data_IF_088727511325
#
_entry.id   IF_088727511325
#
_cell.length_a   1.000
_cell.length_b   1.000
_cell.length_c   1.000
_cell.angle_alpha   90.00
_cell.angle_beta   90.00
_cell.angle_gamma   90.00
#
_symmetry.space_group_name_H-M   'P 1'
#
loop_
_entity.id
_entity.type
_entity.pdbx_description
1 polymer ?
#
# COMPACT_ATOMS: atom_id res chain seq x y z
N UNK A 1 23.58 -29.13 18.19
CA UNK A 1 23.20 -28.55 17.05
C UNK A 1 23.80 -26.63 17.89
N UNK A 2 24.83 -26.45 18.38
CA UNK A 2 24.61 -24.93 18.54
C UNK A 2 23.98 -23.79 17.44
N UNK A 3 23.00 -23.07 17.66
CA UNK A 3 22.55 -22.19 16.51
C UNK A 3 23.33 -21.21 16.56
N UNK A 4 24.27 -20.84 15.55
CA UNK A 4 25.59 -20.00 15.79
C UNK A 4 24.75 -18.70 15.59
N UNK A 5 25.16 -17.36 17.10
CA UNK A 5 24.31 -16.65 16.99
C UNK A 5 23.93 -15.30 15.95
N UNK A 6 24.03 -15.84 14.49
CA UNK A 6 23.61 -14.85 13.86
C UNK A 6 22.26 -15.08 13.29
N UNK A 7 22.06 -16.59 13.42
CA UNK A 7 20.80 -16.99 12.90
C UNK A 7 19.90 -17.05 13.92
N UNK A 8 19.85 -17.17 15.18
CA UNK A 8 19.92 -16.71 16.50
C UNK A 8 18.94 -15.34 16.59
N UNK A 9 19.94 -14.21 16.18
CA UNK A 9 19.70 -12.77 16.11
C UNK A 9 18.37 -12.93 14.77
N UNK A 10 18.78 -13.22 13.66
CA UNK A 10 17.61 -13.23 12.18
C UNK A 10 16.39 -14.08 13.12
N UNK A 11 16.43 -14.67 13.67
CA UNK A 11 15.14 -15.84 14.01
C UNK A 11 13.97 -15.17 14.84
N UNK A 12 14.84 -14.13 16.13
CA UNK A 12 14.32 -13.70 16.71
C UNK A 12 13.58 -12.18 16.21
N UNK A 13 14.71 -11.52 15.07
CA UNK A 13 14.07 -10.47 14.50
C UNK A 13 12.90 -10.78 13.61
N UNK A 14 12.95 -11.69 13.45
CA UNK A 14 11.53 -11.98 11.70
C UNK A 14 10.63 -12.35 13.05
N UNK A 15 10.39 -12.95 14.17
CA UNK A 15 9.44 -13.45 14.80
C UNK A 15 8.85 -12.37 15.15
N UNK A 16 9.84 -11.50 16.02
CA UNK A 16 9.14 -10.48 16.61
C UNK A 16 8.33 -9.24 15.91
N UNK A 17 8.84 -9.41 14.31
CA UNK A 17 8.06 -8.44 13.51
C UNK A 17 6.77 -9.26 13.07
N UNK A 18 7.03 -10.41 12.85
CA UNK A 18 5.56 -11.37 12.87
C UNK A 18 4.88 -10.89 13.76
N UNK A 19 5.01 -11.33 15.09
CA UNK A 19 3.98 -11.23 15.80
C UNK A 19 3.23 -9.19 15.64
N UNK A 20 4.46 -8.41 15.77
CA UNK A 20 3.61 -7.22 15.34
C UNK A 20 3.24 -7.13 14.31
N UNK A 21 3.30 -7.27 12.97
CA UNK A 21 2.62 -7.17 11.91
C UNK A 21 1.32 -8.39 12.27
N UNK A 22 0.88 -9.44 12.76
CA UNK A 22 -0.31 -10.12 13.21
C UNK A 22 -1.07 -9.19 14.10
N UNK A 23 -0.34 -8.51 14.85
CA UNK A 23 -0.90 -8.07 15.77
C UNK A 23 -1.20 -6.53 15.16
N UNK A 24 -1.05 -5.82 14.90
CA UNK A 24 -1.30 -4.53 14.34
C UNK A 24 -2.15 -4.91 13.28
N UNK A 25 -2.17 -5.80 12.18
CA UNK A 25 -3.39 -5.80 11.21
C UNK A 25 -4.58 -5.89 11.74
N UNK A 26 -4.68 -7.15 12.43
CA UNK A 26 -5.51 -7.37 13.47
C UNK A 26 -6.54 -6.50 13.85
N UNK A 27 -5.30 -5.62 14.64
CA UNK A 27 -6.09 -4.40 15.43
C UNK A 27 -6.68 -3.11 14.80
N UNK A 28 -6.02 -3.43 13.50
CA UNK A 28 -6.74 -2.36 12.20
C UNK A 28 -7.98 -2.84 11.65
N UNK A 29 -7.91 -4.24 11.43
CA UNK A 29 -9.43 -4.90 11.24
C UNK A 29 -10.49 -4.79 11.77
N UNK A 30 -10.38 -5.35 13.86
CA UNK A 30 -11.22 -4.81 14.50
C UNK A 30 -11.69 -3.58 14.80
N UNK A 31 -10.61 -2.74 14.44
CA UNK A 31 -11.21 -0.88 14.21
C UNK A 31 -12.38 -0.66 13.29
N UNK A 32 -11.39 -1.43 12.28
CA UNK A 32 -12.65 -0.63 10.96
C UNK A 32 -14.02 -1.19 11.17
N UNK A 33 -14.14 -2.97 11.41
CA UNK A 33 -14.91 -3.93 11.53
C UNK A 33 -16.01 -3.08 12.72
N UNK A 34 -15.48 -2.81 13.59
CA UNK A 34 -16.13 -2.47 15.29
C UNK A 34 -16.68 -1.42 15.05
N UNK A 35 -15.71 -0.50 14.52
CA UNK A 35 -16.32 1.01 14.25
C UNK A 35 -17.36 1.14 13.35
N UNK A 36 -17.57 0.54 12.50
CA UNK A 36 -18.05 0.78 11.82
C UNK A 36 -19.69 -0.02 11.84
N UNK A 37 -19.32 -1.30 12.53
CA UNK A 37 -20.79 -1.43 13.41
C UNK A 37 -21.46 -1.21 14.54
N UNK A 38 -20.91 -0.72 15.27
CA UNK A 38 -21.49 0.53 16.25
C UNK A 38 -22.02 1.70 15.57
N UNK A 39 -21.21 2.25 14.83
CA UNK A 39 -21.83 3.52 14.10
C UNK A 39 -23.16 3.25 13.13
N UNK A 40 -23.83 1.98 12.94
CA UNK A 40 -24.06 1.04 11.95
C UNK A 40 -23.76 1.78 10.53
N UNK A 41 -22.79 1.61 10.03
CA UNK A 41 -22.48 3.06 9.01
C UNK A 41 -21.57 1.40 7.98
N UNK A 42 -22.01 1.75 6.92
CA UNK A 42 -21.52 0.68 5.61
C UNK A 42 -19.96 0.85 5.42
N UNK A 43 -19.33 0.13 5.36
CA UNK A 43 -17.95 -0.10 4.94
C UNK A 43 -17.33 0.68 4.01
N UNK A 44 -16.84 1.82 3.84
CA UNK A 44 -16.46 2.95 2.49
C UNK A 44 -15.14 2.38 1.96
N UNK A 45 -15.73 2.83 0.31
CA UNK A 45 -14.45 1.86 -0.33
C UNK A 45 -13.25 1.86 -0.08
N UNK A 46 -13.00 2.80 0.70
CA UNK A 46 -11.35 2.81 1.29
C UNK A 46 -10.95 1.63 2.49
N UNK A 47 -11.64 1.76 2.94
CA UNK A 47 -11.90 1.19 4.12
C UNK A 47 -12.04 -0.63 3.50
N UNK A 48 -12.53 -0.75 2.91
CA UNK A 48 -12.81 -1.84 2.27
C UNK A 48 -11.05 -2.31 1.21
N UNK A 49 -10.65 -1.52 0.84
CA UNK A 49 -9.23 -2.13 0.13
C UNK A 49 -8.27 -1.19 1.70
N UNK A 50 -8.28 -0.81 2.66
CA UNK A 50 -7.43 -1.22 4.06
C UNK A 50 -7.96 -2.60 4.10
N UNK A 51 -8.89 -2.92 4.05
CA UNK A 51 -8.96 -4.62 4.77
C UNK A 51 -8.35 -5.23 3.64
N UNK A 52 -8.51 -5.52 2.93
CA UNK A 52 -7.63 -6.29 1.86
C UNK A 52 -5.98 -6.06 1.66
N UNK A 53 -5.21 -4.87 2.17
CA UNK A 53 -4.33 -4.78 2.32
C UNK A 53 -3.69 -5.34 3.88
N UNK A 54 -4.65 -5.31 4.77
CA UNK A 54 -4.35 -6.19 6.13
C UNK A 54 -4.63 -7.57 6.19
N UNK A 55 -5.48 -8.07 5.06
CA UNK A 55 -5.53 -9.40 4.85
C UNK A 55 -4.19 -9.63 4.05
N UNK A 56 -3.60 -9.12 3.15
CA UNK A 56 -2.11 -9.09 1.98
C UNK A 56 -0.89 -9.42 3.46
N UNK A 57 -0.67 -7.65 3.89
CA UNK A 57 0.03 -7.94 5.11
C UNK A 57 0.07 -9.52 6.01
N UNK A 58 -1.36 -9.98 7.03
CA UNK A 58 -1.32 -11.04 7.74
C UNK A 58 -0.69 -12.27 6.61
N UNK A 59 -1.42 -12.27 5.15
CA UNK A 59 -0.50 -13.94 4.34
C UNK A 59 1.04 -13.24 4.22
N UNK A 60 1.27 -12.22 4.38
CA UNK A 60 3.19 -12.01 4.48
C UNK A 60 3.72 -12.29 5.68
N UNK A 61 2.76 -12.34 6.72
CA UNK A 61 3.43 -12.76 7.99
C UNK A 61 3.42 -14.33 8.08
N UNK A 62 2.31 -14.49 8.09
CA UNK A 62 2.23 -15.78 8.42
C UNK A 62 2.67 -16.90 6.81
N UNK A 63 2.48 -16.60 5.60
CA UNK A 63 2.78 -17.44 4.72
C UNK A 63 4.29 -17.12 4.40
N UNK A 64 4.89 -15.60 4.55
CA UNK A 64 6.03 -15.60 4.14
C UNK A 64 7.71 -15.39 5.31
N UNK A 65 6.89 -14.91 6.56
CA UNK A 65 7.99 -14.85 7.48
C UNK A 65 7.67 -16.36 8.23
N UNK A 66 6.80 -16.59 8.33
CA UNK A 66 6.28 -17.97 9.09
C UNK A 66 6.99 -18.80 8.90
N UNK A 67 6.99 -19.36 7.17
CA UNK A 67 7.68 -20.32 6.40
C UNK A 67 9.13 -20.07 6.64
N UNK A 68 9.67 -18.89 6.51
CA UNK A 68 10.80 -18.56 6.28
C UNK A 68 11.50 -18.99 7.79
N UNK A 69 11.34 -18.66 8.89
CA UNK A 69 11.44 -19.33 10.01
C UNK A 69 11.69 -20.36 9.88
N UNK A 70 10.80 -21.43 10.02
CA UNK A 70 10.66 -22.93 9.71
C UNK A 70 11.81 -23.03 8.55
N UNK A 71 12.30 -22.61 7.73
CA UNK A 71 13.32 -23.43 6.70
C UNK A 71 14.51 -22.65 7.56
N UNK A 72 14.94 -21.79 7.78
CA UNK A 72 15.97 -21.34 8.51
C UNK A 72 16.34 -22.20 9.55
N UNK A 73 15.28 -22.32 10.64
CA UNK A 73 15.33 -23.47 11.62
C UNK A 73 15.64 -25.15 11.28
N UNK A 74 15.31 -25.42 10.28
CA UNK A 74 15.54 -26.93 9.69
C UNK A 74 16.58 -27.14 8.90
N UNK A 75 16.74 -25.65 8.12
CA UNK A 75 18.24 -25.78 7.11
C UNK A 75 19.72 -26.85 7.89
N UNK A 76 20.23 -27.44 6.78
CA UNK A 76 19.83 -27.38 5.03
C UNK A 76 18.92 -28.25 5.10
N UNK A 77 18.18 -29.21 5.49
CA UNK A 77 16.85 -30.61 4.89
C UNK A 77 15.86 -29.82 4.91
N UNK A 78 14.98 -29.73 3.82
CA UNK A 78 13.73 -29.36 3.57
C UNK A 78 13.06 -30.64 4.11
N UNK A 79 11.99 -30.43 4.91
CA UNK A 79 11.67 -32.16 5.36
C UNK A 79 10.20 -32.74 4.73
N UNK A 80 9.90 -31.81 3.73
CA UNK A 80 8.88 -31.81 3.04
C UNK A 80 8.77 -32.67 1.71
N UNK A 81 8.33 -33.13 0.62
CA UNK A 81 8.16 -33.69 -0.30
C UNK A 81 8.43 -32.40 -1.64
N UNK A 82 9.36 -32.74 -2.64
CA UNK A 82 9.71 -31.72 -3.46
C UNK A 82 8.77 -30.64 -4.25
N UNK A 83 7.35 -31.06 -4.68
CA UNK A 83 6.42 -29.82 -4.63
C UNK A 83 6.36 -29.15 -3.60
N UNK A 84 6.54 -29.65 -2.42
CA UNK A 84 5.84 -28.62 -1.23
C UNK A 84 7.46 -27.39 -1.38
N UNK A 85 8.12 -27.90 -1.32
CA UNK A 85 9.47 -26.23 -1.87
C UNK A 85 8.68 -25.49 -2.55
N UNK A 86 8.76 -26.08 -3.96
CA UNK A 86 7.65 -25.10 -5.14
C UNK A 86 6.33 -24.41 -4.19
N UNK A 87 5.25 -25.02 -3.34
CA UNK A 87 4.98 -24.40 -3.20
C UNK A 87 4.65 -23.20 -1.84
N UNK A 88 5.57 -23.81 -1.12
CA UNK A 88 6.22 -22.49 -0.41
C UNK A 88 6.73 -21.42 -0.83
N UNK A 89 7.31 -21.89 -2.14
CA UNK A 89 8.40 -20.43 -2.78
C UNK A 89 7.47 -19.94 -3.15
N UNK A 90 6.17 -20.21 -4.06
CA UNK A 90 5.07 -19.86 -4.15
C UNK A 90 4.71 -18.81 -3.20
N UNK A 91 4.02 -19.32 -2.77
CA UNK A 91 2.98 -18.91 -1.06
C UNK A 91 3.94 -17.85 -0.71
N UNK A 92 4.88 -17.65 -0.23
CA UNK A 92 5.98 -16.74 0.25
C UNK A 92 5.53 -15.51 -0.69
N UNK A 93 5.88 -15.64 -1.84
CA UNK A 93 5.93 -14.39 -3.23
C UNK A 93 4.62 -13.62 -3.46
N UNK A 94 3.58 -14.53 -3.31
CA UNK A 94 2.45 -13.99 -3.71
C UNK A 94 2.06 -12.73 -2.66
N UNK A 95 2.05 -13.25 -1.25
CA UNK A 95 1.64 -11.57 -0.79
C UNK A 95 2.69 -10.77 -0.99
N UNK A 96 3.69 -10.64 -1.07
CA UNK A 96 4.47 -10.11 -1.73
C UNK A 96 4.63 -8.89 -2.97
N UNK A 97 3.98 -9.59 -3.70
CA UNK A 97 3.13 -8.94 -5.51
C UNK A 97 1.59 -8.42 -4.66
N UNK A 98 1.06 -8.71 -3.60
CA UNK A 98 -0.11 -8.29 -3.26
C UNK A 98 -0.01 -6.84 -3.15
N UNK A 99 0.52 -6.66 -1.84
CA UNK A 99 0.93 -5.38 -1.73
C UNK A 99 1.06 -4.06 -2.04
N UNK A 100 1.53 -3.95 -3.06
CA UNK A 100 2.30 -3.13 -3.59
C UNK A 100 1.06 -2.60 -4.87
N UNK A 101 0.70 -4.03 -5.51
CA UNK A 101 -1.08 -4.17 -6.12
C UNK A 101 -2.02 -3.53 -5.73
N UNK A 102 -1.98 -3.55 -4.27
CA UNK A 102 -3.57 -2.89 -3.47
C UNK A 102 -3.11 -1.75 -3.24
N UNK A 103 -1.75 -1.73 -3.23
CA UNK A 103 -1.06 0.28 -3.20
C UNK A 103 -1.53 0.88 -4.61
N UNK A 104 -1.44 0.34 -5.51
CA UNK A 104 -1.96 0.54 -6.71
C UNK A 104 -3.66 1.02 -6.87
N UNK A 105 -4.06 -0.06 -6.36
CA UNK A 105 -5.60 0.11 -5.82
C UNK A 105 -5.41 1.18 -5.53
N UNK A 106 -5.59 1.38 -4.42
CA UNK A 106 -5.87 2.75 -3.11
C UNK A 106 -5.28 3.85 -3.90
N UNK A 107 -4.55 3.91 -4.67
CA UNK A 107 -3.81 4.87 -5.48
C UNK A 107 -5.16 5.37 -6.97
N UNK A 108 -5.76 4.34 -7.43
CA UNK A 108 -6.69 4.37 -8.61
C UNK A 108 -8.02 4.81 -8.01
N UNK A 109 -8.12 4.21 -6.68
CA UNK A 109 -9.19 4.19 -6.02
C UNK A 109 -9.68 6.13 -5.72
N UNK A 110 -8.37 6.36 -4.88
CA UNK A 110 -7.96 8.25 -4.97
C UNK A 110 -8.79 8.73 -6.17
N UNK A 111 -7.81 8.60 -7.14
CA UNK A 111 -7.66 9.18 -8.65
C UNK A 111 -9.17 9.62 -8.61
N UNK A 112 -9.67 8.72 -9.12
CA UNK A 112 -11.31 8.90 -9.57
C UNK A 112 -12.16 9.37 -8.39
N UNK A 113 -11.74 9.43 -7.09
CA UNK A 113 -12.56 9.23 -6.25
C UNK A 113 -12.24 11.39 -6.37
N UNK A 114 -11.48 12.04 -6.18
CA UNK A 114 -10.91 13.15 -6.66
C UNK A 114 -10.83 13.99 -7.55
N UNK A 115 -10.29 13.30 -8.50
CA UNK A 115 -10.71 13.97 -10.15
C UNK A 115 -11.84 13.67 -11.14
N UNK A 116 -12.49 12.70 -10.50
CA UNK A 116 -13.56 12.21 -11.62
C UNK A 116 -15.14 12.30 -10.77
N UNK A 117 -15.34 13.17 -10.07
CA UNK A 117 -16.35 13.12 -8.90
C UNK A 117 -17.67 12.67 -9.52
N UNK A 118 -18.17 13.23 -10.56
CA UNK A 118 -19.39 12.69 -11.83
C UNK A 118 -19.17 11.40 -11.73
N UNK A 119 -18.25 10.88 -12.48
CA UNK A 119 -18.23 9.45 -12.84
C UNK A 119 -18.48 8.87 -11.60
N UNK A 120 -17.76 8.71 -10.75
CA UNK A 120 -17.58 8.15 -9.51
C UNK A 120 -19.32 8.01 -8.80
N UNK A 121 -20.18 9.28 -9.32
CA UNK A 121 -21.55 9.07 -8.75
C UNK A 121 -22.12 8.36 -9.47
N UNK A 122 -21.76 7.98 -10.93
CA UNK A 122 -22.57 6.91 -11.38
C UNK A 122 -22.34 5.75 -11.70
N UNK A 123 -20.70 5.33 -11.29
CA UNK A 123 -20.04 4.01 -11.47
C UNK A 123 -20.66 3.96 -10.01
N UNK A 124 -21.27 2.34 -9.78
CA UNK A 124 -21.11 1.65 -8.75
C UNK A 124 -20.69 1.83 -7.63
N UNK A 125 -20.02 3.21 -6.80
CA UNK A 125 -18.94 3.11 -5.93
C UNK A 125 -18.17 2.02 -5.14
N UNK A 126 -19.38 0.99 -4.35
CA UNK A 126 -19.12 -0.14 -3.78
C UNK A 126 -18.77 -1.32 -4.65
N UNK A 127 -18.60 -1.12 -5.73
CA UNK A 127 -18.74 -2.73 -6.66
C UNK A 127 -16.79 -2.31 -6.96
N UNK A 128 -16.77 -0.90 -7.24
CA UNK A 128 -15.58 -0.40 -7.42
C UNK A 128 -14.11 -0.79 -6.72
N UNK A 129 -14.16 -0.76 -5.63
CA UNK A 129 -13.13 -1.71 -4.95
C UNK A 129 -12.53 -3.04 -5.02
N UNK A 130 -13.60 -3.81 -4.76
CA UNK A 130 -13.54 -4.68 -5.25
C UNK A 130 -13.17 -5.28 -6.97
N UNK A 131 -13.54 -4.92 -7.35
CA UNK A 131 -13.03 -4.80 -8.76
C UNK A 131 -10.80 -4.82 -9.12
N UNK A 132 -10.91 -3.55 -8.24
CA UNK A 132 -9.87 -3.34 -7.83
C UNK A 132 -8.95 -4.43 -7.16
N UNK A 133 -9.29 -4.47 -6.26
CA UNK A 133 -8.79 -5.43 -5.21
C UNK A 133 -8.61 -6.94 -5.81
N UNK A 134 -9.89 -7.45 -6.78
CA UNK A 134 -9.59 -8.69 -7.08
C UNK A 134 -8.53 -8.79 -8.48
N UNK A 135 -8.38 -7.71 -9.65
CA UNK A 135 -7.22 -7.53 -10.51
C UNK A 135 -5.63 -7.69 -9.68
N UNK A 136 -5.92 -6.80 -8.64
CA UNK A 136 -4.54 -6.49 -7.63
C UNK A 136 -4.31 -8.24 -7.11
N UNK A 137 -5.20 -9.17 -6.69
CA UNK A 137 -4.67 -10.07 -6.22
C UNK A 137 -4.65 -11.19 -7.25
N UNK A 138 -5.41 -11.13 -8.72
CA UNK A 138 -4.89 -11.75 -9.53
C UNK A 138 -3.99 -11.71 -10.15
N UNK A 139 -3.35 -10.61 -10.31
CA UNK A 139 -2.00 -10.06 -10.94
C UNK A 139 -1.02 -10.72 -9.91
N UNK A 140 -1.30 -10.37 -8.73
CA UNK A 140 -0.33 -11.00 -7.86
C UNK A 140 -0.62 -12.50 -8.02
N UNK A 141 -1.21 -13.10 -7.76
CA UNK A 141 -0.89 -14.54 -8.30
C UNK A 141 -0.49 -15.05 -9.56
N UNK A 142 -0.61 -14.50 -10.83
CA UNK A 142 -0.03 -15.09 -11.36
C UNK A 142 1.91 -13.88 -11.85
N UNK A 143 1.61 -13.45 -11.21
CA UNK A 143 3.08 -13.04 -10.93
C UNK A 143 4.53 -13.72 -10.12
N UNK A 144 3.63 -14.50 -9.69
CA UNK A 144 4.16 -15.53 -8.12
C UNK A 144 4.31 -17.11 -9.33
N UNK A 145 3.54 -17.38 -10.33
CA UNK A 145 3.76 -18.49 -10.86
C UNK A 145 5.18 -18.77 -11.19
N UNK A 146 5.73 -17.95 -11.73
CA UNK A 146 7.50 -18.48 -12.04
C UNK A 146 8.57 -19.48 -10.41
N UNK A 147 8.14 -19.07 -9.74
CA UNK A 147 8.01 -19.79 -8.30
C UNK A 147 8.02 -21.06 -8.56
N UNK A 148 6.81 -21.82 -9.26
CA UNK A 148 6.40 -22.89 -9.26
C UNK A 148 7.64 -23.35 -10.06
N UNK A 149 8.23 -22.88 -11.05
CA UNK A 149 9.21 -23.45 -12.02
C UNK A 149 10.72 -23.13 -11.75
N UNK A 150 10.64 -22.04 -11.08
CA UNK A 150 12.65 -21.56 -10.59
C UNK A 150 12.65 -22.90 -9.24
N UNK A 151 12.05 -23.07 -8.88
CA UNK A 151 12.28 -24.00 -7.11
C UNK A 151 12.00 -25.54 -7.42
N UNK A 152 13.35 -26.07 -6.78
CA UNK A 152 13.20 -27.42 -6.81
C UNK A 152 13.66 -28.10 -5.26
N UNK A 153 13.63 -29.73 -4.91
CA UNK A 153 14.42 -30.24 -3.85
C UNK A 153 15.22 -30.90 -4.67
N UNK A 154 16.68 -30.36 -4.26
CA UNK A 154 17.64 -31.21 -4.43
C UNK A 154 17.85 -32.52 -4.27
N UNK A 155 18.56 -33.70 -4.26
CA UNK A 155 19.39 -35.04 -3.58
C UNK A 155 19.25 -35.13 -2.59
N UNK A 156 20.03 -33.58 -1.96
CA UNK A 156 20.49 -33.76 -0.30
C UNK A 156 19.34 -32.87 0.10
N UNK A 157 18.50 -33.13 -0.37
CA UNK A 157 17.08 -32.64 0.45
C UNK A 157 16.94 -31.29 0.77
N UNK A 158 17.91 -29.74 -0.03
CA UNK A 158 17.52 -28.88 0.11
C UNK A 158 17.28 -28.10 -0.96
N UNK A 159 15.50 -26.91 -0.81
CA UNK A 159 15.14 -26.20 -1.18
C UNK A 159 15.75 -25.29 -2.56
N UNK A 160 16.47 -25.70 -3.67
CA UNK A 160 17.44 -24.96 -4.67
C UNK A 160 16.72 -24.31 -5.62
N UNK A 161 17.50 -23.62 -6.59
CA UNK A 161 16.92 -23.26 -8.31
C UNK A 161 17.68 -23.70 -9.06
N UNK A 162 16.81 -23.53 -10.02
CA UNK A 162 17.06 -24.37 -11.50
C UNK A 162 18.45 -23.68 -11.95
N UNK A 163 18.82 -22.55 -11.69
CA UNK A 163 20.24 -21.60 -12.19
C UNK A 163 21.33 -21.82 -11.46
N UNK A 164 21.27 -22.50 -9.99
CA UNK A 164 22.02 -23.29 -9.26
C UNK A 164 23.11 -21.73 -8.57
N UNK A 165 24.10 -21.76 -8.12
CA UNK A 165 24.93 -20.94 -7.48
C UNK A 165 26.02 -20.07 -7.98
N UNK A 166 25.68 -20.43 -9.63
CA UNK A 166 26.47 -19.46 -10.75
C UNK A 166 25.70 -18.07 -11.12
N UNK A 167 26.43 -17.35 -11.70
CA UNK A 167 26.16 -16.11 -12.63
C UNK A 167 25.98 -16.73 -13.64
N UNK A 168 24.14 -16.87 -13.86
CA UNK A 168 23.77 -16.53 -15.43
C UNK A 168 23.33 -15.50 -15.84
N UNK A 169 23.15 -15.51 -17.09
CA UNK A 169 22.70 -14.20 -17.98
C UNK A 169 20.77 -14.48 -17.38
N UNK A 170 20.46 -16.24 -17.27
CA UNK A 170 18.75 -16.19 -16.81
C UNK A 170 18.72 -15.78 -15.54
N UNK A 171 19.59 -16.14 -14.62
CA UNK A 171 19.10 -15.74 -13.43
C UNK A 171 19.40 -14.17 -13.32
N UNK A 172 20.31 -13.52 -13.92
CA UNK A 172 20.56 -11.96 -13.91
C UNK A 172 18.81 -11.54 -14.65
N UNK A 173 18.35 -11.94 -15.74
CA UNK A 173 16.92 -11.49 -16.26
C UNK A 173 15.85 -11.82 -15.34
N UNK A 174 15.88 -12.78 -14.94
CA UNK A 174 14.88 -13.72 -13.34
C UNK A 174 15.04 -11.99 -13.15
N UNK A 175 16.10 -11.90 -12.25
CA UNK A 175 15.93 -11.24 -10.89
C UNK A 175 15.79 -9.93 -10.93
N UNK A 176 15.91 -9.02 -12.45
CA UNK A 176 16.15 -8.20 -12.58
C UNK A 176 14.25 -8.11 -13.10
N UNK A 177 13.79 -8.57 -13.97
CA UNK A 177 12.53 -8.98 -14.33
C UNK A 177 11.33 -8.81 -12.90
N UNK A 178 11.86 -9.94 -11.94
CA UNK A 178 11.27 -9.74 -10.89
C UNK A 178 11.15 -8.62 -9.83
N UNK A 179 12.34 -7.94 -9.85
CA UNK A 179 12.50 -6.72 -9.14
C UNK A 179 11.71 -5.68 -9.68
N UNK A 180 11.60 -5.36 -10.79
CA UNK A 180 10.77 -4.18 -11.94
C UNK A 180 9.47 -4.67 -11.60
N UNK A 181 8.83 -6.09 -11.86
CA UNK A 181 7.11 -6.23 -11.86
C UNK A 181 7.08 -5.93 -9.82
N UNK A 182 7.38 -5.96 -9.32
CA UNK A 182 7.27 -6.26 -7.47
C UNK A 182 7.71 -4.71 -7.11
N UNK A 183 7.94 -4.33 -7.63
CA UNK A 183 8.38 -2.94 -6.64
C UNK A 183 8.50 -1.62 -8.00
N UNK A 184 8.96 -1.51 -9.06
CA UNK A 184 9.11 -0.43 -10.01
C UNK A 184 8.07 0.03 -10.57
N UNK A 185 7.18 -0.76 -11.08
CA UNK A 185 6.53 -1.07 -11.92
C UNK A 185 4.89 -0.87 -11.29
N UNK A 186 4.79 -0.94 -9.88
CA UNK A 186 3.94 -0.53 -8.67
C UNK A 186 3.91 0.73 -8.50
N UNK A 187 5.52 0.95 -8.68
CA UNK A 187 5.75 2.34 -7.65
C UNK A 187 5.61 3.51 -8.77
N UNK A 188 5.90 3.23 -9.75
CA UNK A 188 5.35 4.16 -11.27
C UNK A 188 4.06 4.76 -11.21
N UNK A 189 3.47 3.48 -11.27
CA UNK A 189 1.95 3.77 -11.50
C UNK A 189 1.26 4.30 -9.98
N UNK A 190 1.58 3.93 -9.10
CA UNK A 190 0.91 4.96 -7.61
C UNK A 190 1.54 6.36 -7.82
N UNK A 191 2.97 6.52 -8.57
CA UNK A 191 3.18 7.67 -8.64
C UNK A 191 2.68 8.60 -9.80
N UNK A 192 2.28 8.07 -10.94
CA UNK A 192 1.77 8.48 -12.18
C UNK A 192 0.34 8.82 -11.38
N UNK A 193 -0.59 8.00 -10.73
CA UNK A 193 -2.15 8.51 -10.04
C UNK A 193 -1.79 9.67 -8.93
N UNK A 194 -1.26 9.70 -8.54
CA UNK A 194 -1.18 10.49 -7.37
C UNK A 194 -0.54 12.21 -8.00
N UNK A 195 0.04 12.04 -8.98
CA UNK A 195 0.62 13.25 -9.64
C UNK A 195 -0.72 13.60 -10.21
N UNK A 196 -1.83 13.09 -10.88
CA UNK A 196 -2.41 13.40 -11.26
C UNK A 196 -3.57 14.23 -10.69
N UNK A 197 -3.90 13.40 -9.24
CA UNK A 197 -4.50 13.64 -8.26
C UNK A 197 -3.70 15.24 -7.79
N UNK A 198 -3.05 15.49 -7.28
CA UNK A 198 -2.19 16.64 -7.06
C UNK A 198 -1.99 17.73 -7.82
N UNK A 199 -1.67 17.17 -9.23
CA UNK A 199 -2.84 18.14 -10.26
C UNK A 199 -4.09 18.71 -10.45
N UNK A 200 -4.99 18.16 -10.00
CA UNK A 200 -6.23 18.07 -10.14
C UNK A 200 -6.56 19.12 -8.91
N UNK A 201 -5.94 18.77 -7.44
CA UNK A 201 -6.19 19.28 -6.20
C UNK A 201 -5.59 21.58 -6.59
N UNK A 202 -4.30 21.51 -7.10
CA UNK A 202 -3.89 21.91 -7.13
C UNK A 202 -4.43 23.19 -8.57
N UNK A 203 -5.18 22.69 -9.07
CA UNK A 203 -5.76 23.22 -9.70
C UNK A 203 -7.62 23.87 -9.16
N UNK A 204 -7.70 22.76 -8.50
CA UNK A 204 -9.07 23.62 -7.64
C UNK A 204 -8.75 24.68 -6.53
N UNK A 205 -7.60 24.55 -5.90
CA UNK A 205 -7.00 25.79 -4.75
C UNK A 205 -6.49 26.98 -5.37
N UNK A 206 -6.08 26.66 -7.26
CA UNK A 206 -5.90 28.17 -7.55
C UNK A 206 -7.66 29.18 -7.96
N UNK A 207 -8.38 28.11 -8.35
CA UNK A 207 -9.85 28.44 -8.88
C UNK A 207 -10.74 29.18 -7.03
N UNK A 208 -10.32 28.24 -6.41
CA UNK A 208 -11.22 28.90 -5.17
C UNK A 208 -10.38 29.87 -4.53
N UNK A 209 -8.78 30.20 -4.76
CA UNK A 209 -8.17 31.47 -4.48
C UNK A 209 -8.34 32.71 -5.09
N UNK A 210 -8.83 32.29 -6.08
CA UNK A 210 -9.18 33.44 -7.40
C UNK A 210 -10.53 34.01 -6.71
N UNK A 211 -11.73 32.53 -6.77
CA UNK A 211 -13.11 33.64 -6.03
C UNK A 211 -13.20 34.31 -5.01
N UNK A 212 -11.39 33.42 -4.03
CA UNK A 212 -11.82 34.50 -3.04
C UNK A 212 -11.37 35.53 -2.91
N UNK A 213 -10.34 36.02 -4.04
CA UNK A 213 -9.74 37.74 -4.24
C UNK A 213 -10.80 38.26 -4.90
N UNK A 214 -11.77 37.86 -6.00
CA UNK A 214 -12.52 38.34 -7.01
C UNK A 214 -14.02 39.32 -5.77
N UNK A 215 -13.59 38.95 -4.32
CA UNK A 215 -15.15 39.32 -3.37
C UNK A 215 -15.17 39.96 -2.52
N UNK A 216 -14.18 41.30 -2.99
CA UNK A 216 -14.48 42.05 -2.28
C UNK A 216 -15.20 43.32 -2.98
N UNK A 217 -15.02 43.38 -4.13
CA UNK A 217 -15.88 44.62 -5.24
C UNK A 217 -16.81 44.44 -5.98
N UNK A 218 -18.33 43.41 -4.79
CA UNK A 218 -19.24 43.97 -5.19
C UNK A 218 -20.51 44.27 -3.91
N UNK A 219 -19.74 45.15 -3.39
CA UNK A 219 -20.47 45.61 -2.00
C UNK A 219 -21.15 46.89 -2.97
N UNK A 220 -21.38 47.02 -3.87
CA UNK A 220 -22.22 48.13 -4.78
C UNK A 220 -23.58 48.20 -4.57
N UNK A 221 -23.60 49.50 -3.51
CA UNK A 221 -24.70 50.03 -3.28
C UNK A 221 -26.64 49.91 -3.97
N UNK A 222 -26.60 48.42 -3.67
CA UNK A 222 -28.31 47.81 -3.66
C UNK A 222 -29.10 47.71 -2.58
N UNK A 223 -28.58 48.80 -1.54
CA UNK A 223 -29.26 48.68 -0.36
C UNK A 223 -30.24 49.65 0.20
N UNK A 224 -30.78 50.66 -0.91
CA UNK A 224 -31.68 51.71 -0.72
C UNK A 224 -32.95 51.62 -1.19
N UNK A 225 -33.13 50.27 -1.81
CA UNK A 225 -34.62 50.28 -1.93
C UNK A 225 -34.94 48.82 -1.63
N UNK A 226 -34.93 47.77 -0.85
CA UNK A 226 -35.38 46.78 -1.04
C UNK A 226 -36.30 46.82 0.39
N UNK A 227 -37.48 45.84 -0.06
CA UNK A 227 -38.35 45.54 1.23
C UNK A 227 -38.31 44.67 2.23
N UNK A 228 -38.84 45.08 3.42
CA UNK A 228 -38.27 44.23 5.11
C UNK A 228 -38.09 42.31 4.51
N UNK A 229 -39.25 42.18 3.48
CA UNK A 229 -39.17 40.79 3.38
C UNK A 229 -38.30 40.19 2.32
N UNK A 230 -37.96 40.99 1.43
CA UNK A 230 -36.88 40.72 0.89
C UNK A 230 -34.97 40.86 1.58
N UNK A 231 -34.84 41.25 2.38
CA UNK A 231 -33.64 41.50 3.43
C UNK A 231 -33.74 40.20 4.00
N UNK A 232 -34.91 39.85 5.10
CA UNK A 232 -35.03 38.11 5.45
C UNK A 232 -34.72 37.30 4.74
N UNK A 233 -35.31 37.34 3.02
CA UNK A 233 -35.02 36.23 2.23
C UNK A 233 -33.71 36.45 1.86
N UNK A 234 -32.62 37.06 1.95
CA UNK A 234 -31.34 37.73 1.05
C UNK A 234 -30.30 37.02 2.90
N UNK A 235 -30.93 37.23 3.84
CA UNK A 235 -30.34 36.87 4.77
C UNK A 235 -30.25 35.06 5.13
N UNK A 236 -31.76 34.85 4.77
CA UNK A 236 -31.70 32.93 4.69
C UNK A 236 -30.64 32.91 4.29
N UNK A 237 -30.42 33.07 2.43
CA UNK A 237 -29.72 32.64 1.64
C UNK A 237 -28.54 32.60 2.26
N UNK A 238 -27.80 33.78 2.70
CA UNK A 238 -26.03 34.09 3.13
C UNK A 238 -26.10 32.89 4.01
N UNK A 239 -26.98 33.20 4.91
CA UNK A 239 -26.76 32.24 6.25
C UNK A 239 -26.76 30.36 5.48
N UNK A 240 -27.34 30.05 4.99
CA UNK A 240 -27.45 28.97 4.38
C UNK A 240 -25.83 28.57 3.59
N UNK A 241 -25.65 29.76 2.54
CA UNK A 241 -24.23 29.96 1.64
C UNK A 241 -22.72 29.92 2.24
N UNK A 242 -23.45 30.62 3.67
CA UNK A 242 -22.03 30.06 4.75
C UNK A 242 -21.66 29.05 5.45
N UNK A 243 -22.36 28.41 5.74
CA UNK A 243 -22.82 27.27 6.49
C UNK A 243 -22.66 26.13 5.05
N UNK A 244 -23.22 26.18 3.91
CA UNK A 244 -22.27 25.53 3.00
C UNK A 244 -20.73 25.90 2.43
N UNK A 245 -20.66 26.55 2.29
CA UNK A 245 -19.13 27.12 2.29
C UNK A 245 -18.60 26.32 3.34
N UNK A 246 -18.49 26.36 4.35
CA UNK A 246 -18.41 26.29 5.61
C UNK A 246 -18.08 24.34 5.53
N UNK A 247 -18.91 23.59 5.34
CA UNK A 247 -18.97 22.54 5.21
C UNK A 247 -18.66 21.78 3.99
N UNK A 248 -17.80 22.88 2.58
CA UNK A 248 -17.23 22.32 1.50
C UNK A 248 -16.02 22.38 1.56
N UNK A 249 -15.33 23.59 2.59
CA UNK A 249 -14.16 23.63 3.35
C UNK A 249 -13.74 22.65 4.26
N UNK A 250 -14.31 22.19 5.18
CA UNK A 250 -14.77 20.88 5.81
C UNK A 250 -14.17 19.64 5.26
N UNK A 251 -15.17 19.49 4.27
CA UNK A 251 -14.62 18.30 3.12
C UNK A 251 -13.35 18.15 2.73
N UNK A 252 -12.95 19.34 2.41
CA UNK A 252 -12.03 19.71 1.21
C UNK A 252 -10.61 19.22 1.92
N UNK A 253 -10.77 20.32 2.83
CA UNK A 253 -9.48 19.80 4.31
C UNK A 253 -9.17 18.25 4.63
N UNK A 254 -10.37 17.59 4.89
CA UNK A 254 -10.46 15.95 5.00
C UNK A 254 -10.00 15.41 3.70
N UNK A 255 -10.15 15.98 2.76
CA UNK A 255 -9.83 15.18 1.27
C UNK A 255 -8.15 15.81 1.17
N UNK A 256 -7.68 16.63 1.54
CA UNK A 256 -6.20 17.00 1.53
C UNK A 256 -5.13 16.43 2.48
N UNK A 257 -5.91 15.90 3.97
CA UNK A 257 -5.21 15.91 4.79
C UNK A 257 -5.29 13.84 4.09
N UNK A 258 -6.02 13.36 3.54
CA UNK A 258 -6.50 11.91 3.20
C UNK A 258 -5.25 11.69 2.03
N UNK A 259 -4.91 13.01 1.10
CA UNK A 259 -4.02 12.93 -0.18
C UNK A 259 -2.75 12.81 1.09
N UNK A 260 -2.43 13.67 1.52
CA UNK A 260 -1.32 14.04 2.06
C UNK A 260 -0.54 12.83 2.66
N UNK A 261 -1.42 12.37 3.39
CA UNK A 261 -1.18 10.80 3.91
C UNK A 261 -1.02 9.19 3.20
N UNK A 262 -1.89 9.83 1.88
CA UNK A 262 -1.28 8.75 1.09
C UNK A 262 -0.30 8.65 0.10
N UNK A 263 0.61 10.17 -0.24
CA UNK A 263 1.43 10.34 -0.42
C UNK A 263 2.95 9.96 0.07
N UNK A 264 2.72 10.21 1.92
CA UNK A 264 3.94 9.80 2.98
C UNK A 264 3.72 8.41 2.61
N UNK A 265 2.71 7.42 2.37
CA UNK A 265 2.80 6.27 2.14
C UNK A 265 3.79 5.74 0.86
N UNK A 266 3.51 6.27 0.12
CA UNK A 266 3.89 5.84 -1.52
C UNK A 266 5.39 6.77 -1.55
N UNK A 267 5.88 7.55 -1.12
CA UNK A 267 7.02 7.51 -0.70
C UNK A 267 8.04 7.17 0.28
N UNK A 268 7.24 6.75 1.29
CA UNK A 268 7.57 5.81 2.03
C UNK A 268 8.46 4.24 1.69
N UNK A 269 6.75 3.93 0.85
CA UNK A 269 7.34 2.47 0.12
C UNK A 269 8.52 2.74 -0.62
N UNK A 270 8.29 3.96 -1.64
CA UNK A 270 9.32 3.61 -2.78
C UNK A 270 10.80 3.38 -2.04
N UNK A 271 11.22 4.76 -1.06
CA UNK A 271 12.58 4.54 -0.17
C UNK A 271 12.79 3.45 0.38
N UNK A 272 11.94 2.52 0.86
CA UNK A 272 12.18 1.36 2.13
C UNK A 272 12.27 0.31 1.01
N UNK A 273 12.31 0.18 -0.26
CA UNK A 273 12.01 -1.07 -1.37
C UNK A 273 13.50 -0.59 -2.36
N UNK A 274 13.31 0.45 -2.38
CA UNK A 274 15.13 1.08 -3.09
C UNK A 274 16.12 0.22 -2.95
N UNK A 275 16.56 0.13 -1.54
CA UNK A 275 17.92 0.02 -1.15
C UNK A 275 17.98 -1.87 -1.13
N UNK A 276 16.59 -3.00 -1.08
CA UNK A 276 16.47 -3.76 -1.49
C UNK A 276 16.91 -4.25 -3.08
N UNK A 277 16.19 -3.22 -3.38
CA UNK A 277 16.00 -3.60 -5.57
C UNK A 277 17.48 -3.20 -5.87
N UNK A 278 18.21 -2.12 -5.10
CA UNK A 278 19.40 -2.13 -6.09
C UNK A 278 20.39 -2.83 -5.64
N UNK A 279 19.99 -3.73 -3.99
CA UNK A 279 21.33 -4.67 -4.05
C UNK A 279 21.31 -5.95 -4.72
N UNK A 280 19.84 -6.17 -5.22
CA UNK A 280 19.36 -7.51 -5.98
C UNK A 280 19.87 -7.04 -7.13
N UNK A 281 19.99 -5.69 -7.78
CA UNK A 281 20.29 -5.48 -9.39
C UNK A 281 21.57 -5.81 -9.17
N UNK A 282 22.67 -4.98 -8.35
CA UNK A 282 24.25 -5.09 -8.18
C UNK A 282 24.78 -6.54 -7.91
N UNK A 283 23.94 -7.35 -7.02
CA UNK A 283 24.21 -8.47 -6.93
C UNK A 283 24.53 -9.38 -8.85
N UNK A 284 23.08 -9.23 -9.29
CA UNK A 284 22.63 -9.79 -10.26
C UNK A 284 23.41 -8.83 -11.79
N UNK A 285 24.27 -8.24 -11.39
CA UNK A 285 25.11 -7.61 -12.36
C UNK A 285 26.47 -7.66 -12.40
N UNK A 286 26.93 -7.64 -11.15
CA UNK A 286 28.53 -7.26 -10.13
C UNK A 286 28.76 -8.23 -9.13
N UNK A 287 28.43 -9.55 -8.77
CA UNK A 287 28.19 -10.39 -7.60
C UNK A 287 29.74 -9.94 -6.68
N UNK A 288 30.87 -9.66 -7.88
CA UNK A 288 32.55 -9.55 -6.74
C UNK A 288 31.95 -7.94 -6.07
N UNK A 289 30.99 -7.49 -6.49
CA UNK A 289 31.64 -6.33 -5.65
C UNK A 289 30.53 -6.12 -3.91
N UNK A 290 29.97 -7.28 -3.40
CA UNK A 290 28.81 -7.00 -2.61
C UNK A 290 29.54 -8.49 -1.70
N UNK A 291 29.19 -8.21 -0.52
CA UNK A 291 30.34 -8.78 0.76
C UNK A 291 28.62 -9.67 1.21
N UNK A 292 28.69 -11.41 1.16
CA UNK A 292 28.16 -12.17 1.37
C UNK A 292 26.97 -11.87 2.51
N UNK A 293 28.07 -10.86 3.51
CA UNK A 293 27.02 -10.16 5.17
C UNK A 293 26.07 -8.98 4.69
N UNK A 294 26.71 -8.48 4.06
CA UNK A 294 25.25 -7.51 3.76
C UNK A 294 24.35 -7.88 2.66
N UNK A 295 24.39 -9.00 2.08
CA UNK A 295 23.11 -8.98 1.22
C UNK A 295 22.49 -9.93 2.52
N UNK A 296 22.93 -10.46 3.41
CA UNK A 296 21.98 -11.66 4.29
C UNK A 296 21.87 -10.68 5.09
N UNK A 297 22.13 -9.16 5.85
CA UNK A 297 21.89 -8.13 6.37
C UNK A 297 20.57 -7.74 6.17
N UNK A 298 20.33 -7.34 4.73
CA UNK A 298 19.65 -6.61 4.22
C UNK A 298 18.28 -7.30 3.74
N UNK A 299 18.78 -8.76 3.38
CA UNK A 299 17.25 -9.40 3.17
C UNK A 299 16.81 -9.89 4.90
N UNK A 300 17.54 -9.53 5.27
CA UNK A 300 17.16 -9.76 7.22
C UNK A 300 16.40 -8.41 7.47
N UNK A 301 16.81 -7.48 7.06
CA UNK A 301 15.98 -6.03 7.68
C UNK A 301 15.45 -4.80 6.76
N UNK A 302 15.07 -5.77 5.66
CA UNK A 302 14.50 -4.83 4.85
C UNK A 302 12.98 -5.20 4.65
N UNK A 303 12.73 -6.40 4.38
CA UNK A 303 11.45 -7.52 4.13
C UNK A 303 10.39 -7.20 5.37
N UNK A 304 10.71 -7.08 6.83
CA UNK A 304 10.40 -6.78 7.81
C UNK A 304 9.66 -5.57 8.18
N UNK A 305 10.79 -4.60 7.65
CA UNK A 305 10.37 -3.02 8.19
C UNK A 305 9.55 -2.51 7.37
N UNK A 306 9.63 -3.59 5.65
CA UNK A 306 8.72 -2.99 4.68
C UNK A 306 6.98 -3.31 5.32
N UNK A 307 6.87 -4.45 6.49
CA UNK A 307 5.96 -4.60 6.72
C UNK A 307 5.10 -3.85 7.84
N UNK A 308 6.33 -2.93 8.61
CA UNK A 308 6.03 -2.38 10.06
C UNK A 308 5.69 -0.99 9.37
N UNK A 309 6.52 -0.34 8.53
CA UNK A 309 5.72 1.00 7.95
C UNK A 309 4.89 0.91 7.47
N UNK A 310 4.19 -0.44 6.85
CA UNK A 310 3.04 -0.20 6.16
C UNK A 310 1.96 0.09 7.15
N UNK A 311 2.19 -0.95 8.54
CA UNK A 311 1.31 -0.80 9.28
C UNK A 311 0.97 0.93 10.40
N UNK A 312 1.74 1.16 10.69
CA UNK A 312 2.21 2.46 11.29
C UNK A 312 1.49 3.65 10.10
N UNK A 313 1.65 2.92 8.46
CA UNK A 313 0.73 4.76 7.97
C UNK A 313 -0.30 4.24 7.65
N UNK A 314 -0.85 2.74 7.45
CA UNK A 314 -2.22 2.32 7.85
C UNK A 314 -3.25 3.12 9.17
N UNK A 315 -2.27 2.46 10.03
CA UNK A 315 -2.56 3.03 11.13
C UNK A 315 -2.98 4.71 11.20
N UNK A 316 -2.22 5.64 10.73
CA UNK A 316 -2.39 6.76 11.09
C UNK A 316 -3.18 6.86 9.36
N UNK A 317 -3.94 6.15 9.03
CA UNK A 317 -4.80 6.46 7.89
C UNK A 317 -6.23 6.03 8.78
N UNK A 318 -6.23 4.99 9.55
CA UNK A 318 -7.36 4.70 10.50
C UNK A 318 -7.63 5.75 11.29
N UNK A 319 -6.56 6.21 11.57
CA UNK A 319 -6.96 6.97 13.10
C UNK A 319 -7.36 8.80 12.09
N UNK A 320 -7.17 9.22 11.09
CA UNK A 320 -7.78 10.03 10.35
C UNK A 320 -9.24 9.90 9.61
N UNK A 321 -9.25 8.50 9.54
CA UNK A 321 -10.54 7.90 9.19
C UNK A 321 -11.56 8.24 10.02
N UNK A 322 -11.39 7.59 11.59
CA UNK A 322 -11.70 8.15 12.69
C UNK A 322 -12.54 9.24 13.40
N UNK A 323 -11.46 10.53 13.18
CA UNK A 323 -11.88 11.20 13.63
C UNK A 323 -13.50 12.58 13.10
N UNK A 324 -13.89 11.43 13.00
CA UNK A 324 -15.19 11.71 12.02
C UNK A 324 -16.58 11.46 12.50
#
# INVERSE_FOLDING_TARGET
MALHPQILFIVIHMTAVMTLAIFGNLFLVLIIVRGNAIIRRRISPVQLLLLHTCAADLLFALLSLGTEILIIITYPHFGGPGWLCQVVRYLQMFPLYASPFLLVAISADRFQAICRPLENFRRNRFKRPNCLASAAWTLALICSLPQLLVWYKTENGECATIYGRGVTLLKTIYVISFNTIAWLLPSIMAASFYYCVCKAVWASNFSHSFDTQISPATKLDVFNSKSFQTQFYLERIRRGSGHMKRQTTELDRKRVQTVRLTMTIIVCNFFLWAPFCVVNVVQALAPRLLSKHLKQTIDASVLPVISQLSIAVYWSHAEILRGK
#
